data_IF_894634513331
#
_entry.id   IF_894634513331
#
_cell.length_a   1.000
_cell.length_b   1.000
_cell.length_c   1.000
_cell.angle_alpha   90.00
_cell.angle_beta   90.00
_cell.angle_gamma   90.00
#
_symmetry.space_group_name_H-M   'P 1'
#
loop_
_entity.id
_entity.type
_entity.pdbx_description
1 polymer ?
#
# COMPACT_ATOMS: atom_id res chain seq x y z
N UNK A 1 8.95 1.70 -12.63
CA UNK A 1 8.97 2.57 -11.49
C UNK A 1 9.97 2.51 -10.43
N UNK A 2 10.64 3.27 -9.63
CA UNK A 2 12.13 3.47 -8.69
C UNK A 2 11.03 2.61 -7.31
N UNK A 3 11.83 2.63 -6.86
CA UNK A 3 11.54 1.48 -5.59
C UNK A 3 11.27 2.13 -4.52
N UNK A 4 11.61 3.51 -4.75
CA UNK A 4 12.46 4.61 -3.50
C UNK A 4 11.61 5.43 -2.53
N UNK A 5 10.18 5.13 -3.18
CA UNK A 5 8.86 6.07 -2.80
C UNK A 5 8.74 6.06 -1.59
N UNK A 6 8.68 4.64 -0.72
CA UNK A 6 8.45 4.55 0.55
C UNK A 6 9.00 4.87 1.88
N UNK A 7 10.13 5.63 1.82
CA UNK A 7 11.20 5.78 2.98
C UNK A 7 11.50 7.37 3.40
N UNK A 8 10.84 8.10 2.76
CA UNK A 8 11.14 9.66 3.20
C UNK A 8 9.95 9.93 3.95
N UNK A 9 9.54 10.26 5.01
CA UNK A 9 8.63 10.40 5.78
C UNK A 9 9.28 11.81 6.65
N UNK A 10 9.67 13.04 6.06
CA UNK A 10 10.21 14.05 7.07
C UNK A 10 9.14 15.05 6.83
N UNK A 11 9.38 16.48 7.09
CA UNK A 11 8.77 17.56 6.82
C UNK A 11 8.37 17.94 5.34
N UNK A 12 9.26 17.42 4.43
CA UNK A 12 9.60 17.50 2.82
C UNK A 12 7.79 16.45 2.35
N UNK A 13 6.87 15.82 3.25
CA UNK A 13 6.26 14.75 2.99
C UNK A 13 4.65 15.59 2.66
N UNK A 14 4.43 16.55 2.93
CA UNK A 14 3.33 17.61 2.39
C UNK A 14 3.57 18.08 0.76
N UNK A 15 4.92 18.60 0.22
CA UNK A 15 5.22 18.50 -1.05
C UNK A 15 5.12 17.43 -1.64
N UNK A 16 5.08 16.19 -1.68
CA UNK A 16 4.66 14.92 -2.63
C UNK A 16 3.70 14.85 -2.84
N UNK A 17 2.71 15.13 -1.72
CA UNK A 17 1.57 14.42 -1.51
C UNK A 17 0.78 15.08 -3.00
N UNK A 18 1.36 16.73 -2.99
CA UNK A 18 0.83 17.84 -4.79
C UNK A 18 1.37 17.22 -6.22
N UNK A 19 2.43 16.14 -5.98
CA UNK A 19 3.22 16.01 -7.10
C UNK A 19 2.25 14.95 -7.61
N UNK A 20 1.45 14.20 -7.22
CA UNK A 20 0.81 12.71 -8.10
C UNK A 20 -0.49 12.95 -7.29
N UNK A 21 -1.15 13.18 -8.40
CA UNK A 21 -3.13 13.98 -8.28
C UNK A 21 -3.88 13.06 -9.39
N UNK A 22 -3.44 11.38 -9.35
CA UNK A 22 -4.31 11.07 -10.19
C UNK A 22 -5.93 11.09 -9.94
N UNK A 23 -5.95 11.76 -8.69
CA UNK A 23 -8.00 11.29 -8.93
C UNK A 23 -8.39 12.70 -8.48
N UNK A 24 -7.13 14.01 -8.29
CA UNK A 24 -7.40 15.16 -7.39
C UNK A 24 -7.07 14.87 -6.11
N UNK A 25 -7.70 16.04 -5.64
CA UNK A 25 -7.14 16.15 -3.84
C UNK A 25 -8.16 17.20 -3.52
N UNK A 26 -8.38 17.30 -1.72
CA UNK A 26 -9.27 18.48 -1.55
C UNK A 26 -10.88 17.89 -1.62
N UNK A 27 -11.60 18.46 -1.10
CA UNK A 27 -13.22 18.34 -0.98
C UNK A 27 -14.03 18.56 -2.53
N UNK A 28 -13.09 18.51 -3.60
CA UNK A 28 -13.29 17.65 -5.17
C UNK A 28 -12.49 16.90 -5.85
N UNK A 29 -12.20 16.28 -4.71
CA UNK A 29 -11.50 14.76 -5.03
C UNK A 29 -12.63 13.65 -6.02
N UNK A 30 -12.44 12.94 -6.89
CA UNK A 30 -12.79 12.18 -7.46
C UNK A 30 -13.64 10.91 -6.21
N UNK A 31 -14.93 10.85 -6.46
CA UNK A 31 -15.82 10.19 -5.69
C UNK A 31 -15.68 9.00 -6.31
N UNK A 32 -15.52 8.47 -7.25
CA UNK A 32 -14.87 7.08 -7.71
C UNK A 32 -13.68 6.58 -7.51
N UNK A 33 -12.36 7.46 -6.60
CA UNK A 33 -11.09 6.77 -7.00
C UNK A 33 -10.48 5.56 -6.75
N UNK A 34 -11.50 4.79 -5.86
CA UNK A 34 -11.62 3.51 -5.46
C UNK A 34 -12.25 2.67 -6.17
N UNK A 35 -13.24 2.80 -7.00
CA UNK A 35 -14.09 2.38 -8.49
C UNK A 35 -12.70 1.98 -9.61
N UNK A 36 -12.46 3.37 -10.14
CA UNK A 36 -11.67 3.19 -11.36
C UNK A 36 -10.12 2.96 -10.84
N UNK A 37 -9.80 2.46 -9.76
CA UNK A 37 -8.51 1.47 -9.33
C UNK A 37 -8.52 0.22 -9.60
N UNK A 38 -9.69 -0.58 -8.95
CA UNK A 38 -10.40 -1.44 -9.08
C UNK A 38 -10.63 -2.10 -10.45
N UNK A 39 -11.43 -1.21 -10.84
CA UNK A 39 -11.68 -1.41 -12.39
C UNK A 39 -10.70 -1.75 -13.43
N UNK A 40 -9.87 -0.81 -13.08
CA UNK A 40 -8.48 -0.83 -14.13
C UNK A 40 -7.53 -2.03 -13.79
N UNK A 41 -7.31 -2.23 -12.76
CA UNK A 41 -6.29 -3.58 -12.29
C UNK A 41 -7.02 -4.59 -12.90
N UNK A 42 -8.28 -4.98 -12.34
CA UNK A 42 -8.94 -5.53 -13.03
C UNK A 42 -8.94 -5.94 -14.56
N UNK A 43 -9.10 -5.03 -14.75
CA UNK A 43 -8.75 -4.95 -16.86
C UNK A 43 -7.84 -5.46 -17.21
N UNK A 44 -6.70 -4.50 -16.79
CA UNK A 44 -5.17 -4.90 -17.03
C UNK A 44 -4.68 -6.19 -16.48
N UNK A 45 -5.60 -7.15 -15.73
CA UNK A 45 -4.98 -8.17 -15.01
C UNK A 45 -5.84 -9.46 -15.83
N UNK A 46 -6.81 -9.08 -16.49
CA UNK A 46 -7.84 -9.63 -17.43
C UNK A 46 -6.81 -9.96 -18.82
N UNK A 47 -6.66 -8.82 -19.20
CA UNK A 47 -6.24 -8.38 -20.79
C UNK A 47 -5.06 -9.50 -20.55
N UNK A 48 -4.00 -8.50 -19.83
CA UNK A 48 -2.17 -9.04 -19.86
C UNK A 48 -2.60 -10.99 -19.46
N UNK A 49 -3.18 -11.68 -18.54
CA UNK A 49 -3.40 -12.88 -18.37
C UNK A 49 -4.01 -13.61 -19.59
N UNK A 50 -4.41 -13.28 -20.48
CA UNK A 50 -4.93 -13.34 -21.74
C UNK A 50 -4.16 -13.45 -23.07
N UNK A 51 -3.90 -12.48 -23.39
CA UNK A 51 -3.43 -12.03 -24.41
C UNK A 51 -1.78 -10.94 -24.46
N UNK A 52 -0.95 -11.55 -25.45
CA UNK A 52 -0.13 -10.82 -25.96
C UNK A 52 0.01 -9.65 -26.60
N UNK A 53 0.14 -7.84 -26.48
CA UNK A 53 0.32 -7.29 -26.99
C UNK A 53 1.25 -6.34 -27.69
N UNK A 54 1.19 -6.18 -29.01
CA UNK A 54 2.49 -5.82 -29.52
C UNK A 54 1.89 -4.87 -30.52
N UNK A 55 3.12 -3.83 -30.93
CA UNK A 55 2.62 -2.99 -32.12
C UNK A 55 1.98 -3.05 -32.83
N UNK A 56 1.17 -2.89 -33.93
CA UNK A 56 0.30 -3.37 -35.04
C UNK A 56 1.78 -2.77 -36.35
N UNK A 57 2.03 -3.76 -37.21
CA UNK A 57 2.98 -3.65 -38.55
C UNK A 57 2.24 -2.12 -39.13
N UNK A 58 3.76 -0.87 -39.06
CA UNK A 58 2.80 0.38 -39.89
C UNK A 58 1.96 1.33 -38.85
N UNK A 59 1.49 0.95 -37.38
CA UNK A 59 0.83 1.50 -36.81
C UNK A 59 1.58 2.92 -36.65
N UNK A 60 0.57 4.10 -36.86
CA UNK A 60 0.99 5.77 -36.41
C UNK A 60 2.13 5.71 -35.81
N UNK A 61 2.60 7.01 -35.27
CA UNK A 61 3.27 7.40 -34.10
C UNK A 61 1.81 7.58 -33.11
N UNK A 62 2.15 7.23 -31.92
CA UNK A 62 0.96 7.62 -30.87
C UNK A 62 1.73 8.56 -29.98
N UNK A 63 0.99 9.78 -31.09
CA UNK A 63 0.67 11.27 -30.74
C UNK A 63 -0.27 11.78 -29.49
N UNK A 64 -0.40 12.52 -28.70
CA UNK A 64 -1.29 12.74 -27.52
C UNK A 64 -2.27 13.92 -27.97
N UNK A 65 -3.25 14.39 -28.19
CA UNK A 65 -4.39 15.31 -27.86
C UNK A 65 -4.97 15.16 -26.64
N UNK A 66 -5.08 16.75 -26.43
CA UNK A 66 -5.81 17.25 -24.74
C UNK A 66 -6.94 17.32 -25.07
N UNK A 67 -7.58 16.87 -24.11
CA UNK A 67 -9.30 17.69 -23.41
C UNK A 67 -9.71 17.11 -21.76
N UNK A 68 -10.75 16.60 -21.68
CA UNK A 68 -11.52 16.24 -20.34
C UNK A 68 -10.12 14.93 -20.13
N UNK A 69 -9.87 14.00 -20.80
CA UNK A 69 -9.09 12.90 -20.70
C UNK A 69 -8.14 12.72 -21.96
N UNK A 70 -6.93 12.45 -21.57
CA UNK A 70 -5.90 13.02 -22.83
C UNK A 70 -6.05 11.02 -23.97
N UNK A 71 -6.24 11.94 -25.09
CA UNK A 71 -6.69 10.74 -26.83
C UNK A 71 -5.35 10.94 -27.01
N UNK A 72 -5.25 9.61 -28.35
CA UNK A 72 -4.27 9.11 -29.35
C UNK A 72 -5.13 9.64 -30.31
N UNK A 73 -3.64 10.59 -31.38
CA UNK A 73 -4.34 11.56 -32.63
C UNK A 73 -5.43 10.33 -33.39
N UNK A 74 -4.35 8.90 -33.52
CA UNK A 74 -4.91 8.00 -34.88
C UNK A 74 -5.08 7.02 -33.99
N UNK A 75 -5.16 6.74 -32.71
CA UNK A 75 -6.05 5.65 -31.86
C UNK A 75 -4.90 4.72 -31.66
N UNK A 76 -4.20 3.65 -30.94
CA UNK A 76 -3.28 2.93 -30.36
C UNK A 76 -3.79 1.01 -30.95
N UNK A 77 -3.16 1.34 -32.14
CA UNK A 77 -3.26 0.20 -33.30
C UNK A 77 -2.22 -0.93 -32.60
N UNK A 78 -2.83 -2.06 -32.46
CA UNK A 78 -2.20 -3.03 -31.96
C UNK A 78 -2.11 -4.71 -32.24
N UNK A 79 -1.32 -5.60 -32.41
CA UNK A 79 -1.89 -6.58 -32.86
C UNK A 79 -1.71 -7.55 -31.74
N UNK A 80 -2.78 -7.93 -31.49
CA UNK A 80 -3.15 -8.87 -29.92
C UNK A 80 -3.00 -10.25 -30.50
N UNK A 81 -2.51 -11.50 -29.76
CA UNK A 81 -2.57 -12.82 -29.94
C UNK A 81 -2.90 -13.01 -28.55
N UNK A 82 -3.11 -14.76 -28.43
CA UNK A 82 -3.62 -15.73 -27.24
C UNK A 82 -2.23 -16.11 -26.85
N UNK A 83 -2.38 -15.86 -25.09
CA UNK A 83 -1.31 -15.84 -24.51
C UNK A 83 -1.46 -17.72 -24.12
N UNK A 84 -0.54 -18.11 -24.69
CA UNK A 84 -0.43 -19.50 -24.43
C UNK A 84 0.30 -20.14 -23.23
N UNK A 85 1.47 -19.57 -22.93
CA UNK A 85 2.37 -19.40 -21.58
C UNK A 85 1.28 -19.08 -20.32
N UNK A 86 1.36 -20.22 -19.01
CA UNK A 86 0.62 -20.12 -17.91
C UNK A 86 1.23 -18.64 -17.39
N UNK A 87 0.59 -17.58 -16.41
CA UNK A 87 1.14 -16.99 -15.58
C UNK A 87 2.02 -17.75 -14.62
N UNK A 88 3.18 -16.79 -14.45
CA UNK A 88 4.10 -16.98 -13.83
C UNK A 88 3.29 -16.67 -12.40
N UNK A 89 2.89 -18.23 -11.55
CA UNK A 89 2.42 -17.64 -9.76
C UNK A 89 3.92 -17.66 -9.47
N UNK A 90 3.95 -16.66 -8.73
CA UNK A 90 5.67 -16.40 -8.11
C UNK A 90 5.25 -17.34 -6.91
N UNK A 91 5.72 -18.61 -6.96
CA UNK A 91 5.75 -18.86 -5.06
C UNK A 91 6.02 -18.16 -4.17
N UNK A 92 4.69 -17.26 -3.64
CA UNK A 92 5.11 -16.56 -2.24
C UNK A 92 5.54 -17.32 -1.57
N UNK A 93 6.86 -17.52 -1.25
CA UNK A 93 7.81 -17.94 0.23
C UNK A 93 7.07 -16.44 1.14
N UNK A 94 6.46 -16.40 1.89
CA UNK A 94 5.69 -15.68 2.81
C UNK A 94 7.21 -15.66 3.31
N UNK A 95 8.30 -14.98 3.55
CA UNK A 95 9.18 -14.40 4.59
C UNK A 95 8.63 -14.09 6.01
N UNK A 96 7.21 -14.69 6.93
CA UNK A 96 6.98 -13.93 7.93
C UNK A 96 8.08 -13.70 8.70
N UNK A 97 8.36 -12.50 8.76
CA UNK A 97 9.17 -12.07 9.67
C UNK A 97 9.08 -12.24 10.72
N UNK A 98 9.55 -13.70 11.35
CA UNK A 98 9.30 -13.82 12.78
C UNK A 98 10.44 -12.87 13.36
N UNK A 99 9.95 -11.61 14.06
CA UNK A 99 10.37 -10.48 14.93
C UNK A 99 10.70 -11.60 15.96
N UNK A 100 11.74 -11.88 16.14
CA UNK A 100 12.08 -13.03 17.14
C UNK A 100 12.51 -12.04 18.69
N UNK A 101 11.44 -11.09 19.06
CA UNK A 101 11.61 -10.33 19.94
C UNK A 101 11.51 -11.25 21.01
N UNK A 102 12.90 -11.41 21.76
CA UNK A 102 12.80 -12.34 22.81
C UNK A 102 12.24 -11.73 23.97
N UNK A 103 11.21 -12.60 24.78
CA UNK A 103 10.42 -12.34 25.75
C UNK A 103 11.65 -11.81 26.46
N UNK A 104 12.02 -10.30 27.27
CA UNK A 104 12.79 -9.75 27.89
C UNK A 104 11.79 -9.89 29.36
N UNK A 105 12.35 -11.13 29.95
CA UNK A 105 12.50 -11.70 31.34
C UNK A 105 12.12 -10.51 32.15
N UNK A 106 10.83 -10.29 32.34
CA UNK A 106 10.48 -9.54 33.63
C UNK A 106 10.82 -9.74 34.92
N UNK A 107 11.73 -9.61 35.46
CA UNK A 107 12.34 -10.34 37.02
C UNK A 107 10.86 -9.85 37.42
N UNK A 108 10.85 -10.29 38.55
CA UNK A 108 9.42 -10.34 39.68
C UNK A 108 9.85 -9.44 40.66
N UNK A 109 9.34 -8.22 41.07
CA UNK A 109 10.05 -7.35 41.25
C UNK A 109 9.45 -8.11 43.34
N UNK A 110 10.22 -7.99 43.87
CA UNK A 110 10.91 -8.77 45.00
C UNK A 110 10.19 -7.05 45.98
N UNK A 111 8.83 -7.65 46.79
CA UNK A 111 8.63 -6.26 47.39
C UNK A 111 9.07 -7.12 49.11
N UNK A 112 9.97 -6.45 49.10
CA UNK A 112 10.81 -6.54 50.54
C UNK A 112 9.65 -5.98 51.70
N UNK A 113 8.91 -6.72 52.36
CA UNK A 113 8.05 -6.80 53.58
C UNK A 113 9.24 -6.20 54.85
N UNK A 114 9.37 -5.71 55.32
CA UNK A 114 10.01 -5.26 56.70
C UNK A 114 8.72 -4.97 57.65
N UNK A 115 8.95 -5.94 58.94
CA UNK A 115 7.98 -5.75 59.53
C UNK A 115 8.20 -4.61 60.86
N UNK A 116 7.50 -4.06 60.99
CA UNK A 116 7.38 -3.32 62.30
C UNK A 116 6.19 -3.84 63.36
N UNK A 117 6.54 -4.63 64.67
CA UNK A 117 5.09 -4.81 65.32
C UNK A 117 5.07 -4.30 66.72
N UNK A 118 4.24 -4.40 67.47
CA UNK A 118 3.80 -3.15 68.77
C UNK A 118 3.18 -2.37 68.64
N UNK A 119 2.08 -2.05 69.22
CA UNK A 119 1.20 -2.58 70.29
C UNK A 119 0.15 -1.71 70.93
N UNK A 120 -0.76 -2.87 71.84
CA UNK A 120 -1.49 -2.06 72.64
C UNK A 120 -2.80 -0.88 72.36
N UNK A 121 -3.62 -0.23 72.75
CA UNK A 121 -4.51 -0.76 73.51
C UNK A 121 -6.07 -0.17 73.79
N UNK A 122 -6.92 -0.35 73.87
CA UNK A 122 -8.31 0.27 74.57
C UNK A 122 -8.74 1.35 74.17
N UNK A 123 -10.40 0.98 74.19
CA UNK A 123 -11.46 1.65 74.61
C UNK A 123 -11.65 3.45 74.43
N UNK A 124 -13.08 3.69 74.23
CA UNK A 124 -13.70 4.81 74.97
C UNK A 124 -13.93 5.95 73.69
N UNK A 125 -15.51 6.56 73.18
CA UNK A 125 -16.34 6.75 73.58
C UNK A 125 -15.87 8.37 73.60
N UNK A 126 -16.87 9.07 72.83
CA UNK A 126 -18.02 10.01 72.58
C UNK A 126 -18.21 10.74 71.56
#
# INVERSE_FOLDING_TARGET
MPEDWFNHCGIHAISWIFSYLPFGGGPRKCAGDMFATFENVVATAMLVKRFDFQMAPGAPPVDMTTGATIHTTEGLKMTVTRRTKPPVIPNLEMKVVSDSQKPTRSTPMVVSAAAVASGEDQRELS
#
